data_IF_418429042660
#
_entry.id   IF_418429042660
#
_cell.length_a   1.000
_cell.length_b   1.000
_cell.length_c   1.000
_cell.angle_alpha   90.00
_cell.angle_beta   90.00
_cell.angle_gamma   90.00
#
_symmetry.space_group_name_H-M   'P 1'
#
loop_
_entity.id
_entity.type
_entity.pdbx_description
1 polymer ?
#
# COMPACT_ATOMS: atom_id res chain seq x y z
N UNK A 1 34.15 2.48 -7.00
CA UNK A 1 32.85 1.94 -7.35
C UNK A 1 31.60 2.21 -6.10
N UNK A 2 31.90 2.62 -5.25
CA UNK A 2 31.08 2.87 -4.16
C UNK A 2 29.81 4.38 -4.37
N UNK A 3 30.43 5.41 -5.41
CA UNK A 3 29.88 6.99 -5.53
C UNK A 3 28.74 6.35 -6.23
N UNK A 4 29.24 5.96 -7.16
CA UNK A 4 28.22 5.47 -8.69
C UNK A 4 26.44 5.24 -8.16
N UNK A 5 26.96 4.15 -7.27
CA UNK A 5 25.98 3.74 -6.21
C UNK A 5 25.07 4.31 -5.73
N UNK A 6 25.76 5.53 -4.91
CA UNK A 6 25.13 6.30 -4.01
C UNK A 6 24.50 7.45 -4.93
N UNK A 7 24.55 8.16 -6.06
CA UNK A 7 24.15 8.66 -6.73
C UNK A 7 22.29 8.42 -7.36
N UNK A 8 22.83 6.95 -7.78
CA UNK A 8 21.32 6.51 -8.55
C UNK A 8 20.81 6.14 -7.60
N UNK A 9 20.76 6.27 -6.31
CA UNK A 9 19.76 5.91 -5.52
C UNK A 9 18.97 7.13 -4.74
N UNK A 10 20.11 8.08 -4.72
CA UNK A 10 19.35 9.34 -4.46
C UNK A 10 18.34 10.25 -5.88
N UNK A 11 18.86 9.57 -6.89
CA UNK A 11 17.97 10.11 -8.00
C UNK A 11 16.91 9.26 -8.02
N UNK A 12 16.69 8.07 -7.64
CA UNK A 12 16.21 6.87 -7.74
C UNK A 12 14.53 7.33 -6.50
N UNK A 13 15.14 7.51 -5.57
CA UNK A 13 14.65 8.41 -4.39
C UNK A 13 13.75 9.50 -4.94
N UNK A 14 14.39 10.72 -5.55
CA UNK A 14 13.58 11.82 -5.87
C UNK A 14 12.31 11.26 -6.83
N UNK A 15 12.71 10.71 -7.92
CA UNK A 15 11.48 10.01 -8.85
C UNK A 15 10.49 9.46 -8.22
N UNK A 16 10.52 8.66 -6.93
CA UNK A 16 9.81 7.84 -6.17
C UNK A 16 9.03 8.88 -5.32
N UNK A 17 9.56 9.72 -4.65
CA UNK A 17 9.03 10.66 -4.00
C UNK A 17 7.55 11.51 -4.94
N UNK A 18 8.43 11.77 -6.22
CA UNK A 18 7.72 12.93 -7.27
C UNK A 18 6.21 11.87 -7.84
N UNK A 19 6.51 10.92 -7.67
CA UNK A 19 5.25 9.70 -8.30
C UNK A 19 4.58 9.79 -6.37
N UNK A 20 5.22 9.16 -5.53
CA UNK A 20 4.57 9.59 -5.14
C UNK A 20 2.92 10.67 -4.44
N UNK A 21 3.95 11.92 -4.60
CA UNK A 21 3.33 13.40 -4.44
C UNK A 21 2.37 13.36 -5.73
N UNK A 22 2.20 13.26 -7.03
CA UNK A 22 1.08 13.25 -7.82
C UNK A 22 0.27 12.14 -7.24
N UNK A 23 0.47 11.03 -6.98
CA UNK A 23 -0.60 10.55 -6.59
C UNK A 23 -1.45 10.81 -5.63
N UNK A 24 -1.34 11.66 -4.22
CA UNK A 24 -1.46 12.37 -3.12
C UNK A 24 -2.34 13.30 -4.02
N UNK A 25 -1.95 14.47 -5.01
CA UNK A 25 -2.61 15.23 -5.93
C UNK A 25 -3.60 14.67 -6.22
N UNK A 26 -3.58 13.24 -6.80
CA UNK A 26 -4.96 12.67 -8.08
C UNK A 26 -5.96 12.59 -6.46
N UNK A 27 -4.98 11.57 -5.84
CA UNK A 27 -6.71 11.76 -4.60
C UNK A 27 -7.48 12.73 -4.14
N UNK A 28 -6.58 14.07 -3.52
CA UNK A 28 -7.22 14.75 -3.59
C UNK A 28 -8.31 15.44 -4.84
N UNK A 29 -7.55 15.29 -6.24
CA UNK A 29 -8.72 16.19 -7.33
C UNK A 29 -10.32 14.91 -7.26
N UNK A 30 -9.86 13.96 -7.42
CA UNK A 30 -11.24 12.52 -7.32
C UNK A 30 -11.72 12.89 -6.03
N UNK A 31 -11.07 13.29 -5.00
CA UNK A 31 -11.92 13.32 -3.34
C UNK A 31 -13.13 14.42 -3.76
N UNK A 32 -12.71 15.77 -4.38
CA UNK A 32 -13.16 17.14 -4.67
C UNK A 32 -14.21 16.45 -6.11
N UNK A 33 -13.94 15.72 -6.71
CA UNK A 33 -14.55 15.28 -8.06
C UNK A 33 -16.01 14.66 -7.61
N UNK A 34 -15.98 13.97 -6.51
CA UNK A 34 -16.53 12.62 -5.51
C UNK A 34 -17.85 13.33 -4.59
N UNK A 35 -17.62 14.55 -4.20
CA UNK A 35 -17.91 15.45 -3.34
C UNK A 35 -19.22 16.19 -4.50
N UNK A 36 -18.36 16.66 -5.55
CA UNK A 36 -19.16 17.80 -6.50
C UNK A 36 -20.56 16.36 -7.18
N UNK A 37 -20.12 15.36 -7.23
CA UNK A 37 -20.95 14.13 -7.87
C UNK A 37 -22.17 13.75 -6.72
N UNK A 38 -21.89 13.63 -5.54
CA UNK A 38 -22.70 13.48 -4.12
C UNK A 38 -23.76 14.71 -3.91
N UNK A 39 -23.24 15.70 -4.30
CA UNK A 39 -24.21 16.95 -4.28
C UNK A 39 -25.25 17.08 -5.09
N UNK A 40 -24.54 16.43 -6.43
CA UNK A 40 -25.37 16.34 -7.74
C UNK A 40 -26.79 15.15 -7.70
N UNK A 41 -25.85 13.84 -7.17
CA UNK A 41 -27.04 13.03 -6.73
C UNK A 41 -28.04 13.19 -5.56
N UNK A 42 -27.48 13.50 -4.71
CA UNK A 42 -28.39 14.06 -3.59
C UNK A 42 -29.21 15.37 -3.99
N UNK A 43 -29.33 15.89 -4.90
CA UNK A 43 -30.53 17.17 -5.56
C UNK A 43 -31.45 15.84 -6.78
N UNK A 44 -30.66 15.23 -7.51
CA UNK A 44 -31.62 14.42 -8.55
C UNK A 44 -32.36 13.35 -7.53
N UNK A 45 -31.78 13.18 -6.25
CA UNK A 45 -32.85 11.77 -5.57
C UNK A 45 -33.99 13.31 -4.66
N UNK A 46 -33.66 14.25 -4.26
CA UNK A 46 -34.54 14.94 -4.13
C UNK A 46 -35.96 15.42 -4.59
N UNK A 47 -35.25 15.52 -6.19
CA UNK A 47 -36.22 15.74 -7.09
C UNK A 47 -36.67 14.56 -8.04
N UNK A 48 -36.69 13.47 -7.41
CA UNK A 48 -37.00 12.34 -8.46
C UNK A 48 -36.49 12.23 -9.48
N UNK A 49 -35.70 12.60 -10.23
CA UNK A 49 -35.21 12.10 -11.07
C UNK A 49 -34.02 11.22 -11.77
N UNK A 50 -35.29 9.75 -12.04
CA UNK A 50 -34.68 8.76 -12.13
C UNK A 50 -33.56 8.18 -12.94
N UNK A 51 -33.57 8.68 -14.23
CA UNK A 51 -32.11 8.20 -15.21
C UNK A 51 -31.31 9.65 -14.72
N UNK A 52 -31.47 10.41 -14.50
CA UNK A 52 -30.06 11.26 -13.70
C UNK A 52 -29.65 10.54 -12.77
N UNK A 53 -30.13 10.23 -11.72
CA UNK A 53 -29.74 9.42 -10.59
C UNK A 53 -29.23 7.93 -11.00
N UNK A 54 -29.26 7.58 -11.53
CA UNK A 54 -28.62 6.06 -11.95
C UNK A 54 -27.26 6.48 -13.19
N UNK A 55 -27.15 7.57 -14.20
CA UNK A 55 -26.03 7.99 -14.69
C UNK A 55 -25.05 8.58 -13.32
N UNK A 56 -25.78 9.12 -12.12
CA UNK A 56 -24.75 9.99 -11.41
C UNK A 56 -24.29 8.88 -10.50
N UNK A 57 -25.08 7.79 -10.16
CA UNK A 57 -24.68 6.78 -9.41
C UNK A 57 -23.21 6.03 -9.71
N UNK A 58 -23.34 5.62 -11.47
CA UNK A 58 -22.26 5.09 -12.21
C UNK A 58 -20.83 6.08 -12.44
N UNK A 59 -21.50 6.68 -12.42
CA UNK A 59 -20.46 8.09 -12.23
C UNK A 59 -19.61 7.99 -10.70
N UNK A 60 -20.21 7.96 -9.74
CA UNK A 60 -19.92 8.18 -7.96
C UNK A 60 -19.02 6.70 -8.30
N UNK A 61 -19.65 5.44 -8.64
CA UNK A 61 -18.88 4.60 -8.31
C UNK A 61 -17.66 4.11 -9.11
N UNK A 62 -17.76 4.69 -10.46
CA UNK A 62 -16.33 4.97 -11.35
C UNK A 62 -15.24 5.63 -11.04
N UNK A 63 -15.63 6.69 -10.40
CA UNK A 63 -14.99 7.54 -9.30
C UNK A 63 -14.36 7.16 -7.97
N UNK A 64 -15.13 7.06 -7.73
CA UNK A 64 -14.28 5.73 -6.01
C UNK A 64 -13.73 5.01 -6.42
N UNK A 65 -13.89 3.91 -7.39
CA UNK A 65 -12.79 3.30 -7.69
C UNK A 65 -11.69 3.21 -8.62
N UNK A 66 -11.62 4.50 -9.06
CA UNK A 66 -10.19 5.11 -9.62
C UNK A 66 -9.67 5.44 -8.21
N UNK A 67 -10.15 6.04 -7.04
CA UNK A 67 -9.63 7.02 -6.30
C UNK A 67 -8.97 5.75 -5.45
N UNK A 68 -9.73 4.11 -4.98
CA UNK A 68 -8.75 3.53 -4.36
C UNK A 68 -7.82 2.99 -5.29
N UNK A 69 -7.86 2.90 -6.67
CA UNK A 69 -6.61 2.54 -6.96
C UNK A 69 -5.47 3.71 -6.71
N UNK A 70 -5.88 4.97 -7.16
CA UNK A 70 -4.78 5.63 -6.70
C UNK A 70 -4.00 5.71 -5.41
N UNK A 71 -5.13 5.13 -4.01
CA UNK A 71 -4.71 4.77 -3.01
C UNK A 71 -3.62 3.96 -2.79
N UNK A 72 -3.92 2.76 -3.76
CA UNK A 72 -3.02 1.43 -3.50
C UNK A 72 -1.60 1.92 -3.72
N UNK A 73 -1.77 2.94 -4.83
CA UNK A 73 -0.62 2.94 -5.42
C UNK A 73 0.32 4.03 -4.58
N UNK A 74 -0.75 4.80 -4.36
CA UNK A 74 0.36 5.63 -3.31
C UNK A 74 0.87 4.85 -2.21
N UNK A 75 0.25 3.60 -1.67
CA UNK A 75 0.79 3.04 -0.64
C UNK A 75 2.11 2.74 -1.05
N UNK A 76 2.42 2.07 -2.56
CA UNK A 76 3.26 1.14 -3.00
C UNK A 76 4.26 2.14 -3.08
N UNK A 77 4.04 3.45 -3.69
CA UNK A 77 5.16 4.50 -3.55
C UNK A 77 6.00 4.84 -1.82
N UNK A 78 5.04 5.01 -1.05
CA UNK A 78 5.24 5.37 -0.13
C UNK A 78 6.23 4.48 0.59
N UNK A 79 6.08 2.70 0.32
CA UNK A 79 6.74 1.25 1.05
C UNK A 79 7.69 1.86 0.30
N UNK A 80 8.62 2.38 -1.00
CA UNK A 80 9.20 2.12 -1.88
C UNK A 80 10.12 3.77 -1.52
N UNK A 81 10.05 4.70 -1.48
CA UNK A 81 9.97 5.69 -0.71
C UNK A 81 10.78 5.45 0.75
N UNK A 82 10.25 5.06 1.49
CA UNK A 82 10.55 4.49 3.03
C UNK A 82 11.68 3.31 2.99
N UNK A 83 11.80 2.42 1.81
CA UNK A 83 13.19 1.49 1.40
C UNK A 83 14.33 2.05 0.93
N UNK A 84 13.72 2.98 -0.16
CA UNK A 84 15.07 3.78 -0.90
C UNK A 84 15.64 5.12 0.35
N UNK A 85 14.92 5.38 1.72
CA UNK A 85 15.18 6.38 2.50
C UNK A 85 16.23 5.49 3.99
N UNK A 86 15.82 4.46 3.87
CA UNK A 86 16.76 3.60 4.81
C UNK A 86 17.93 3.25 4.29
N UNK A 87 18.03 2.33 3.03
CA UNK A 87 18.87 2.03 1.84
C UNK A 87 20.23 3.43 1.93
N UNK A 88 19.86 4.37 1.78
CA UNK A 88 20.60 5.69 1.61
C UNK A 88 21.31 6.00 3.31
N UNK A 89 20.46 5.99 4.61
CA UNK A 89 20.72 6.42 5.76
C UNK A 89 21.63 5.01 6.26
N UNK A 90 21.63 3.87 5.58
CA UNK A 90 22.30 2.66 6.18
C UNK A 90 23.81 3.41 5.49
N UNK A 91 23.90 3.36 3.80
CA UNK A 91 25.05 4.02 3.06
C UNK A 91 25.81 4.84 4.22
N UNK A 92 25.09 6.47 4.55
CA UNK A 92 25.89 7.28 5.15
C UNK A 92 26.35 7.18 6.82
N UNK A 93 26.29 5.84 6.98
CA UNK A 93 26.46 5.62 8.73
C UNK A 93 28.27 5.25 8.54
N UNK A 94 28.95 5.91 9.26
CA UNK A 94 30.13 5.52 9.19
C UNK A 94 30.84 4.37 9.70
N UNK A 95 31.36 3.49 9.18
CA UNK A 95 31.45 2.09 9.78
C UNK A 95 31.38 2.01 11.41
N UNK A 96 32.06 2.76 11.89
CA UNK A 96 32.28 2.91 13.57
C UNK A 96 30.70 3.08 14.39
N UNK A 97 30.00 3.72 13.80
CA UNK A 97 28.93 4.03 14.22
C UNK A 97 27.62 2.34 14.15
N UNK A 98 27.98 1.93 13.78
CA UNK A 98 27.53 0.39 13.22
C UNK A 98 27.55 -0.77 13.93
N UNK A 99 29.08 -0.63 13.93
CA UNK A 99 30.26 -1.06 14.90
C UNK A 99 29.44 -1.04 16.31
N UNK A 100 29.64 0.02 16.81
CA UNK A 100 29.05 1.01 17.86
C UNK A 100 27.77 0.18 18.15
N UNK A 101 26.81 0.12 17.51
CA UNK A 101 25.26 -0.19 17.73
C UNK A 101 25.42 -1.49 17.55
N UNK A 102 25.98 -2.46 17.04
CA UNK A 102 26.27 -3.61 16.78
C UNK A 102 26.62 -4.72 18.41
N UNK A 103 28.11 -4.11 18.90
CA UNK A 103 28.45 -4.14 19.93
C UNK A 103 27.70 -3.96 20.99
N UNK A 104 26.68 -2.61 21.36
CA UNK A 104 25.82 -2.31 22.40
C UNK A 104 24.69 -3.51 21.93
N UNK A 105 24.29 -3.79 20.63
CA UNK A 105 23.46 -4.92 20.66
C UNK A 105 23.73 -6.38 21.71
N UNK A 106 24.80 -6.97 20.96
CA UNK A 106 25.87 -7.74 21.75
C UNK A 106 26.03 -7.64 23.21
N UNK A 107 26.24 -6.22 23.85
CA UNK A 107 26.49 -6.62 24.79
C UNK A 107 24.41 -6.84 26.04
N UNK A 108 24.09 -6.07 25.07
CA UNK A 108 22.39 -6.27 25.77
C UNK A 108 21.59 -7.76 25.83
N UNK A 109 22.38 -8.42 24.67
CA UNK A 109 21.82 -9.72 24.37
C UNK A 109 22.80 -10.41 25.63
N UNK A 110 24.38 -10.25 25.80
CA UNK A 110 25.12 -11.20 26.67
C UNK A 110 24.45 -11.00 27.93
N UNK A 111 23.87 -9.52 29.01
CA UNK A 111 23.53 -9.41 29.74
C UNK A 111 22.16 -9.91 29.81
N UNK A 112 21.23 -9.70 28.93
CA UNK A 112 19.50 -10.44 28.77
C UNK A 112 19.66 -12.50 29.18
N UNK A 113 21.08 -12.67 28.38
CA UNK A 113 21.24 -14.66 28.59
C UNK A 113 22.03 -14.64 29.83
N UNK A 114 22.57 -14.05 30.69
CA UNK A 114 23.28 -14.17 31.69
C UNK A 114 24.71 -14.50 31.63
N UNK A 115 25.28 -14.28 30.37
CA UNK A 115 26.71 -14.41 30.11
C UNK A 115 27.13 -13.33 30.42
N UNK A 116 27.26 -11.94 31.24
CA UNK A 116 27.99 -11.06 31.76
C UNK A 116 27.29 -10.86 32.90
N UNK A 117 27.99 -10.38 34.09
CA UNK A 117 27.51 -9.55 35.39
C UNK A 117 27.05 -8.38 35.31
N UNK A 118 26.19 -7.49 35.40
CA UNK A 118 26.04 -6.47 35.52
C UNK A 118 27.21 -5.52 36.53
N UNK A 119 28.29 -4.80 36.23
CA UNK A 119 29.31 -3.61 37.17
C UNK A 119 27.89 -2.48 37.59
N UNK A 120 27.91 -2.76 38.53
CA UNK A 120 26.42 -2.10 39.07
C UNK A 120 27.55 -0.47 39.74
N UNK A 121 27.09 0.80 38.69
CA UNK A 121 26.94 2.25 38.73
C UNK A 121 25.52 2.38 39.91
N UNK A 122 25.76 2.25 40.75
CA UNK A 122 24.94 3.05 42.08
C UNK A 122 24.71 4.63 41.94
N UNK A 123 24.38 5.62 41.51
CA UNK A 123 23.90 6.61 41.82
C UNK A 123 22.61 7.50 41.82
N UNK A 124 21.84 7.44 42.63
CA UNK A 124 20.70 8.04 43.32
C UNK A 124 20.48 9.62 42.49
N UNK A 125 19.41 9.85 42.22
CA UNK A 125 17.74 9.58 43.15
C UNK A 125 16.69 10.93 42.35
N UNK A 126 15.45 10.74 42.41
CA UNK A 126 14.69 11.14 42.58
C UNK A 126 14.04 12.20 41.15
N UNK A 127 13.44 11.89 41.01
CA UNK A 127 11.78 12.93 40.84
C UNK A 127 10.97 11.93 40.24
N UNK A 128 9.71 12.15 41.09
CA UNK A 128 8.45 11.60 41.18
C UNK A 128 7.75 12.68 41.38
N UNK A 129 6.76 12.86 40.07
CA UNK A 129 5.31 13.14 39.86
C UNK A 129 4.84 13.22 38.32
N UNK A 130 3.71 12.65 38.95
CA UNK A 130 2.51 12.48 37.67
C UNK A 130 2.20 11.52 36.25
N UNK A 131 2.17 10.44 36.89
CA UNK A 131 0.99 9.65 36.59
C UNK A 131 0.30 10.32 35.93
N UNK A 132 -0.73 10.51 34.95
CA UNK A 132 -1.81 10.66 34.31
C UNK A 132 -1.81 9.60 33.18
N UNK A 133 -2.80 8.53 33.63
CA UNK A 133 -3.65 7.49 32.47
C UNK A 133 -4.22 8.55 31.11
N UNK A 134 -3.81 7.22 30.38
CA UNK A 134 -4.81 7.30 29.17
C UNK A 134 -4.09 5.99 28.65
N UNK A 135 -5.38 5.05 29.12
CA UNK A 135 -5.39 3.53 28.36
C UNK A 135 -5.99 3.66 27.33
N UNK A 136 -5.32 3.05 26.15
CA UNK A 136 -5.89 2.59 24.65
C UNK A 136 -5.80 1.26 24.79
N UNK A 137 -6.00 0.17 25.46
CA UNK A 137 -6.46 -0.93 24.74
C UNK A 137 -7.06 -0.49 23.28
N UNK A 138 -7.18 -1.32 22.18
CA UNK A 138 -7.05 -2.85 22.20
C UNK A 138 -6.83 -3.32 21.17
N UNK A 139 -5.94 -4.16 20.87
CA UNK A 139 -6.01 -5.38 19.19
C UNK A 139 -6.89 -4.98 18.03
N UNK A 140 -6.89 -4.26 16.98
CA UNK A 140 -7.36 -4.62 16.22
C UNK A 140 -6.67 -5.46 15.01
N UNK A 141 -7.22 -6.40 15.22
CA UNK A 141 -6.69 -7.69 14.42
C UNK A 141 -7.66 -6.84 12.43
N UNK A 142 -6.68 -6.58 11.84
CA UNK A 142 -6.92 -6.67 10.62
C UNK A 142 -6.99 -7.99 9.81
N UNK A 143 -8.29 -8.51 10.05
CA UNK A 143 -8.79 -9.61 9.50
C UNK A 143 -8.56 -9.17 8.13
N UNK A 144 -8.17 -9.90 7.07
CA UNK A 144 -8.23 -9.44 5.30
C UNK A 144 -9.37 -10.04 5.03
N UNK A 145 -9.90 -8.60 4.08
CA UNK A 145 -11.32 -8.78 3.23
C UNK A 145 -11.75 -10.39 2.80
N UNK A 146 -11.74 -11.74 3.15
CA UNK A 146 -12.24 -12.65 1.77
C UNK A 146 -12.40 -12.29 0.89
N UNK A 147 -11.82 -11.60 -0.22
CA UNK A 147 -12.58 -11.11 -1.39
C UNK A 147 -13.22 -12.65 -2.26
N UNK A 148 -12.80 -13.79 -2.23
CA UNK A 148 -13.21 -14.76 -2.81
C UNK A 148 -15.08 -14.79 -2.53
N UNK A 149 -15.49 -15.10 -1.18
CA UNK A 149 -16.53 -15.17 -0.84
C UNK A 149 -17.42 -13.83 -1.52
N UNK A 150 -17.14 -12.75 -2.11
CA UNK A 150 -17.95 -11.96 -2.55
C UNK A 150 -18.65 -11.93 -3.76
N UNK A 151 -17.29 -12.33 -4.80
CA UNK A 151 -17.28 -12.86 -5.72
C UNK A 151 -18.81 -13.88 -6.29
N UNK A 152 -18.87 -14.88 -5.47
CA UNK A 152 -19.61 -15.88 -5.82
C UNK A 152 -21.33 -15.11 -5.18
N UNK A 153 -21.34 -14.40 -4.16
CA UNK A 153 -22.46 -13.76 -3.88
C UNK A 153 -23.01 -12.35 -4.89
N UNK A 154 -22.12 -12.12 -5.86
CA UNK A 154 -22.38 -11.47 -6.97
C UNK A 154 -23.19 -12.06 -7.81
N UNK A 155 -22.11 -12.95 -8.32
CA UNK A 155 -22.90 -13.92 -9.11
C UNK A 155 -24.36 -14.73 -8.93
N UNK A 156 -24.28 -15.04 -7.74
CA UNK A 156 -25.40 -15.41 -7.31
C UNK A 156 -26.68 -14.91 -7.37
N UNK A 157 -26.76 -13.35 -7.36
CA UNK A 157 -27.58 -12.08 -7.56
C UNK A 157 -27.60 -11.61 -8.83
N UNK A 158 -26.64 -12.05 -9.65
CA UNK A 158 -26.90 -11.77 -11.00
C UNK A 158 -28.01 -12.65 -11.34
N UNK A 159 -27.97 -14.15 -10.99
CA UNK A 159 -28.51 -14.72 -11.49
C UNK A 159 -29.94 -14.81 -11.45
N UNK A 160 -29.98 -14.46 -9.90
CA UNK A 160 -31.51 -13.93 -9.34
C UNK A 160 -32.40 -12.30 -10.11
N UNK A 161 -31.44 -11.51 -10.55
CA UNK A 161 -32.16 -10.65 -10.96
C UNK A 161 -32.25 -10.64 -12.48
N UNK A 162 -31.70 -11.86 -12.82
CA UNK A 162 -31.84 -11.48 -14.48
C UNK A 162 -33.48 -13.05 -14.63
N UNK A 163 -33.71 -12.98 -13.48
CA UNK A 163 -35.58 -13.89 -13.38
C UNK A 163 -36.39 -12.92 -13.48
N UNK A 164 -36.03 -11.30 -12.08
CA UNK A 164 -36.71 -10.75 -11.81
C UNK A 164 -37.51 -9.26 -13.26
N UNK A 165 -36.40 -9.65 -14.43
CA UNK A 165 -36.41 -8.55 -15.26
C UNK A 165 -35.97 -7.22 -15.19
N UNK A 166 -35.51 -7.14 -13.99
CA UNK A 166 -34.98 -5.70 -13.57
C UNK A 166 -33.71 -5.36 -14.59
N UNK A 167 -33.78 -5.12 -15.89
CA UNK A 167 -32.68 -4.63 -17.17
C UNK A 167 -31.68 -3.63 -16.04
N UNK A 168 -32.26 -2.59 -15.49
CA UNK A 168 -31.32 -1.78 -14.61
C UNK A 168 -29.97 -2.57 -13.37
N UNK A 169 -30.69 -3.34 -12.66
CA UNK A 169 -29.41 -4.07 -12.09
C UNK A 169 -28.73 -5.11 -12.96
N UNK A 170 -29.13 -5.75 -13.46
CA UNK A 170 -27.92 -6.73 -14.49
C UNK A 170 -27.30 -5.51 -15.26
N UNK A 171 -27.16 -4.73 -15.36
CA UNK A 171 -26.14 -3.53 -15.99
C UNK A 171 -25.49 -3.33 -15.02
N UNK A 172 -25.71 -2.89 -13.60
CA UNK A 172 -25.15 -2.57 -12.57
C UNK A 172 -24.01 -3.58 -12.11
N UNK A 173 -24.70 -4.89 -12.30
CA UNK A 173 -23.91 -5.88 -12.03
C UNK A 173 -23.01 -6.28 -12.93
N UNK A 174 -23.25 -6.66 -14.49
CA UNK A 174 -22.57 -6.31 -15.55
C UNK A 174 -21.14 -5.07 -15.63
N UNK A 175 -21.83 -4.23 -15.06
CA UNK A 175 -20.68 -3.22 -14.67
C UNK A 175 -19.13 -3.19 -13.63
N UNK A 176 -20.00 -3.67 -12.65
CA UNK A 176 -19.10 -4.60 -11.37
C UNK A 176 -18.27 -5.51 -12.11
N UNK A 177 -18.80 -6.76 -12.71
CA UNK A 177 -17.69 -7.63 -13.07
C UNK A 177 -16.88 -7.19 -13.88
N UNK A 178 -17.36 -6.14 -15.12
CA UNK A 178 -16.07 -5.95 -16.21
C UNK A 178 -15.10 -4.97 -15.55
N UNK A 179 -15.69 -4.22 -14.23
CA UNK A 179 -14.30 -3.54 -13.28
C UNK A 179 -13.63 -4.50 -12.62
N UNK A 180 -13.94 -5.70 -11.85
CA UNK A 180 -13.28 -6.21 -11.50
C UNK A 180 -12.43 -7.77 -12.05
N UNK A 181 -13.22 -7.92 -13.60
CA UNK A 181 -12.06 -8.48 -14.89
C UNK A 181 -10.92 -7.29 -15.54
N UNK A 182 -11.65 -6.64 -15.23
CA UNK A 182 -10.91 -5.08 -15.75
C UNK A 182 -9.36 -4.91 -14.85
N UNK A 183 -9.68 -5.09 -13.24
CA UNK A 183 -8.58 -5.26 -12.24
C UNK A 183 -7.97 -6.27 -12.84
N UNK A 184 -8.72 -7.13 -12.38
CA UNK A 184 -7.65 -8.91 -12.37
C UNK A 184 -7.11 -9.09 -13.89
N UNK A 185 -7.78 -8.90 -15.20
CA UNK A 185 -6.32 -8.58 -16.35
C UNK A 185 -5.19 -7.17 -16.33
N UNK A 186 -5.44 -6.25 -15.26
CA UNK A 186 -4.06 -5.56 -15.01
C UNK A 186 -3.28 -6.50 -14.03
N UNK A 187 -3.64 -6.61 -13.09
CA UNK A 187 -3.00 -7.80 -12.52
C UNK A 187 -2.33 -9.12 -13.08
N UNK A 188 -2.67 -9.84 -13.79
CA UNK A 188 -2.81 -10.81 -14.46
C UNK A 188 -1.06 -9.77 -15.55
N UNK A 189 -1.81 -9.23 -16.06
CA UNK A 189 -0.47 -8.47 -17.03
C UNK A 189 0.60 -7.50 -16.43
N UNK A 190 0.96 -7.26 -15.02
CA UNK A 190 1.34 -6.98 -14.44
C UNK A 190 2.47 -8.00 -13.93
N UNK A 191 1.59 -9.66 -13.46
CA UNK A 191 2.42 -10.60 -13.04
C UNK A 191 3.19 -11.12 -14.01
N UNK A 192 2.63 -11.08 -15.18
CA UNK A 192 3.45 -11.50 -16.62
C UNK A 192 4.45 -10.39 -16.80
N UNK A 193 4.46 -9.32 -16.99
CA UNK A 193 5.62 -8.15 -16.86
C UNK A 193 6.57 -8.81 -16.33
N UNK A 194 6.00 -8.88 -14.45
CA UNK A 194 7.30 -9.43 -13.68
C UNK A 194 8.25 -10.62 -13.94
N UNK A 195 7.26 -11.77 -14.49
CA UNK A 195 7.93 -13.23 -14.60
C UNK A 195 8.75 -12.42 -15.76
N UNK A 196 8.47 -12.16 -16.84
CA UNK A 196 9.16 -12.41 -17.75
C UNK A 196 10.87 -11.31 -17.36
N UNK A 197 10.62 -10.23 -16.52
CA UNK A 197 11.70 -9.66 -16.18
C UNK A 197 12.68 -10.58 -15.18
N UNK A 198 12.06 -11.71 -14.32
CA UNK A 198 12.27 -12.55 -13.56
C UNK A 198 13.29 -13.73 -14.38
N UNK A 199 12.80 -14.12 -15.69
CA UNK A 199 13.52 -14.61 -16.16
C UNK A 199 14.30 -14.17 -17.33
N UNK A 200 14.17 -12.82 -17.67
CA UNK A 200 15.62 -12.03 -17.96
C UNK A 200 16.78 -12.38 -17.22
N UNK A 201 16.52 -11.84 -16.05
CA UNK A 201 17.41 -11.65 -15.20
C UNK A 201 18.54 -13.13 -14.70
N UNK A 202 17.59 -14.43 -14.55
CA UNK A 202 17.79 -15.95 -14.94
C UNK A 202 19.22 -15.86 -15.67
N UNK A 203 18.78 -15.69 -16.87
CA UNK A 203 19.04 -15.95 -18.21
C UNK A 203 20.52 -15.36 -18.21
N UNK A 204 21.05 -13.85 -18.23
CA UNK A 204 22.10 -13.24 -17.32
C UNK A 204 23.08 -13.61 -16.34
N UNK A 205 22.34 -14.34 -15.49
CA UNK A 205 23.05 -15.03 -14.41
C UNK A 205 23.84 -15.98 -14.31
N UNK A 206 22.94 -16.56 -15.41
CA UNK A 206 23.29 -18.01 -15.93
C UNK A 206 24.50 -17.84 -17.05
N UNK A 207 24.44 -17.14 -18.09
CA UNK A 207 25.08 -16.83 -19.08
C UNK A 207 26.34 -16.20 -18.61
N UNK A 208 26.34 -15.22 -17.53
CA UNK A 208 27.67 -14.84 -16.84
C UNK A 208 28.49 -15.77 -15.84
N UNK A 209 27.78 -16.70 -15.51
CA UNK A 209 28.14 -18.60 -14.89
C UNK A 209 28.83 -19.36 -15.39
N UNK A 210 28.43 -19.31 -16.58
CA UNK A 210 29.25 -20.41 -17.86
C UNK A 210 30.88 -19.26 -18.29
N UNK A 211 30.40 -18.35 -18.67
CA UNK A 211 31.36 -17.72 -19.17
C UNK A 211 32.48 -17.51 -18.07
N UNK A 212 32.57 -17.99 -17.24
CA UNK A 212 33.31 -17.88 -15.96
C UNK A 212 34.19 -19.59 -15.45
N UNK A 213 33.85 -20.36 -16.64
CA UNK A 213 34.20 -21.54 -16.04
C UNK A 213 35.05 -22.40 -17.24
#
# INVERSE_FOLDING_TARGET
>A
MSEKVCTDNRLSLYIAENKFRKACEQIKLITRRLNLLQIRYDKAKRDDMKSFRYTLWLQLATTEGARNMFYEYAVKQATQVSRLKREIKTQQLPKVEQFIRNHQYQKKLAVKWGVANEESEDEKADDKLMSSKTAFAEEGSFSEPNTFSKESEIVIRYDKAKRDDMKSFRYTLRLQLATTEGARNMFYEYAVKQATQVGCLKREIKDTATAQS
#
